data_IF_054410677112
#
_entry.id   IF_054410677112
#
_cell.length_a   1.000
_cell.length_b   1.000
_cell.length_c   1.000
_cell.angle_alpha   90.00
_cell.angle_beta   90.00
_cell.angle_gamma   90.00
#
_symmetry.space_group_name_H-M   'P 1'
#
loop_
_entity.id
_entity.type
_entity.pdbx_description
1 polymer ?
#
# COMPACT_ATOMS: atom_id res chain seq x y z
N UNK A 1 16.30 1.03 19.38
CA UNK A 1 16.38 0.27 17.87
C UNK A 1 15.60 1.21 17.03
N UNK A 2 15.78 2.26 15.92
CA UNK A 2 14.75 2.63 15.59
C UNK A 2 14.01 1.20 14.60
N UNK A 3 12.92 1.59 14.24
CA UNK A 3 11.65 1.23 13.26
C UNK A 3 12.40 1.78 12.01
N UNK A 4 12.49 0.97 11.05
CA UNK A 4 12.27 1.82 9.68
C UNK A 4 11.72 0.89 8.59
N UNK A 5 11.17 1.60 7.39
CA UNK A 5 10.92 0.94 6.44
C UNK A 5 11.85 1.65 5.23
N UNK A 6 12.19 0.13 4.53
CA UNK A 6 13.18 0.39 3.69
C UNK A 6 12.38 1.17 2.16
N UNK A 7 12.65 1.98 1.20
CA UNK A 7 12.26 2.19 0.00
C UNK A 7 13.66 1.99 -0.66
N UNK A 8 13.23 1.31 -1.93
CA UNK A 8 14.03 1.29 -2.95
C UNK A 8 15.00 2.73 -3.33
N UNK A 9 16.17 2.88 -3.70
CA UNK A 9 17.08 3.68 -4.01
C UNK A 9 16.54 4.51 -5.06
N UNK A 10 16.07 3.71 -6.02
CA UNK A 10 15.57 3.93 -7.03
C UNK A 10 14.04 5.27 -7.52
N UNK A 11 13.64 5.29 -5.84
CA UNK A 11 12.51 6.08 -5.91
C UNK A 11 13.17 7.31 -4.70
N UNK A 12 11.89 8.48 -5.33
CA UNK A 12 12.51 9.56 -4.58
C UNK A 12 11.29 9.68 -3.75
N UNK A 13 11.18 9.60 -2.34
CA UNK A 13 9.42 10.07 -1.53
C UNK A 13 9.51 11.95 -1.42
N UNK A 14 8.25 12.28 -1.33
CA UNK A 14 7.81 13.15 -1.09
C UNK A 14 7.56 14.22 -2.05
N UNK A 15 8.02 14.05 -3.09
CA UNK A 15 7.72 14.70 -4.79
C UNK A 15 5.83 15.47 -4.52
N UNK A 16 6.16 16.45 -5.29
CA UNK A 16 4.31 17.03 -5.70
C UNK A 16 4.07 15.52 -6.36
N UNK A 17 2.55 15.29 -5.83
CA UNK A 17 1.36 14.56 -6.65
C UNK A 17 0.62 14.95 -7.50
N UNK A 18 0.03 14.60 -9.02
CA UNK A 18 -0.60 14.92 -9.61
C UNK A 18 -2.40 14.38 -8.70
N UNK A 19 -2.10 13.29 -7.92
CA UNK A 19 -2.87 12.21 -7.44
C UNK A 19 -3.57 13.32 -6.04
N UNK A 20 -2.69 13.08 -4.86
CA UNK A 20 -2.61 14.15 -3.85
C UNK A 20 -1.28 13.75 -3.46
N UNK A 21 -1.22 14.89 -2.63
CA UNK A 21 -0.39 16.19 -1.60
C UNK A 21 1.01 15.52 -2.15
N UNK A 22 1.65 14.32 -1.86
CA UNK A 22 2.92 14.25 -2.41
C UNK A 22 2.63 12.43 -2.28
N UNK A 23 3.88 12.24 -3.31
CA UNK A 23 4.32 10.71 -3.67
C UNK A 23 5.36 9.98 -4.10
N UNK A 24 5.80 9.06 -4.06
CA UNK A 24 6.91 8.19 -4.35
C UNK A 24 7.16 8.57 -6.28
N UNK A 25 8.28 9.17 -6.15
CA UNK A 25 8.36 8.99 -7.83
C UNK A 25 9.77 8.12 -8.44
N UNK A 26 9.42 6.97 -8.99
CA UNK A 26 10.39 6.31 -9.90
C UNK A 26 11.79 7.77 -10.19
N UNK A 27 12.84 7.52 -9.84
CA UNK A 27 13.83 7.60 -10.80
C UNK A 27 15.17 7.45 -11.46
N UNK A 28 15.17 6.00 -11.43
CA UNK A 28 15.95 5.11 -12.77
C UNK A 28 14.65 4.18 -12.76
N UNK A 29 14.88 2.66 -13.94
CA UNK A 29 13.82 1.95 -14.08
C UNK A 29 13.91 1.31 -13.14
N UNK A 30 12.65 0.28 -12.81
CA UNK A 30 12.49 -0.52 -11.83
C UNK A 30 11.91 -1.88 -12.78
N UNK A 31 12.24 -2.72 -12.61
CA UNK A 31 11.77 -4.34 -13.52
C UNK A 31 10.34 -4.36 -12.74
N UNK A 32 9.71 -5.34 -13.53
CA UNK A 32 9.00 -6.30 -12.93
C UNK A 32 9.40 -7.09 -11.57
N UNK A 33 8.40 -7.13 -10.81
CA UNK A 33 9.03 -8.12 -9.61
C UNK A 33 9.97 -7.46 -8.68
N UNK A 34 10.47 -6.12 -8.99
CA UNK A 34 11.52 -5.94 -8.17
C UNK A 34 11.45 -5.04 -6.61
N UNK A 35 12.23 -5.22 -5.93
CA UNK A 35 11.52 -4.72 -4.80
C UNK A 35 11.39 -3.25 -4.48
N UNK A 36 10.23 -2.79 -4.51
CA UNK A 36 9.68 -1.41 -3.97
C UNK A 36 10.16 -0.84 -2.79
N UNK A 37 9.25 -1.49 -1.94
CA UNK A 37 9.62 -1.12 -0.37
C UNK A 37 9.60 -2.38 0.71
N UNK A 38 9.60 -2.09 1.48
CA UNK A 38 9.51 -2.97 2.97
C UNK A 38 8.56 -1.83 4.24
N UNK A 39 7.61 -2.69 4.21
CA UNK A 39 6.68 -1.51 5.45
C UNK A 39 7.12 -2.33 7.29
N UNK A 40 8.22 -0.74 7.16
CA UNK A 40 8.63 -1.07 8.76
C UNK A 40 7.75 -0.47 10.13
N UNK A 41 7.57 -0.60 11.28
CA UNK A 41 6.46 -0.20 11.86
C UNK A 41 6.41 -1.22 13.25
N UNK A 42 5.81 -0.72 14.08
CA UNK A 42 5.52 -1.91 15.22
C UNK A 42 4.33 -2.71 15.13
N UNK A 43 4.01 -3.79 15.36
CA UNK A 43 2.28 -4.48 15.42
C UNK A 43 1.69 -4.17 16.63
N UNK A 44 0.74 -3.24 16.40
CA UNK A 44 -0.26 -3.08 17.44
C UNK A 44 -1.73 -3.42 17.21
N UNK A 45 -2.69 -3.37 17.97
CA UNK A 45 -4.18 -3.83 18.14
C UNK A 45 -4.86 -2.65 17.41
N UNK A 46 -5.94 -2.80 16.60
CA UNK A 46 -6.83 -1.82 16.34
C UNK A 46 -7.23 -0.93 17.46
N UNK A 47 -7.59 -1.60 18.93
CA UNK A 47 -7.82 -0.58 20.16
C UNK A 47 -6.11 0.66 20.10
N UNK A 48 -5.33 -0.08 19.95
CA UNK A 48 -4.12 0.75 19.93
C UNK A 48 -3.72 2.20 19.10
N UNK A 49 -4.04 1.23 17.38
CA UNK A 49 -4.17 2.18 16.40
C UNK A 49 -4.77 3.67 17.05
N UNK A 50 -6.49 3.03 17.20
CA UNK A 50 -7.64 4.03 17.26
C UNK A 50 -7.10 5.27 18.87
N UNK A 51 -6.13 4.91 19.25
CA UNK A 51 -5.91 5.78 20.26
C UNK A 51 -4.81 6.78 20.28
N UNK A 52 -4.06 6.21 18.52
CA UNK A 52 -2.72 7.19 17.96
C UNK A 52 -3.21 8.42 17.91
N UNK A 53 -2.45 9.83 17.00
CA UNK A 53 -2.63 10.54 17.05
C UNK A 53 -3.60 10.42 15.88
N UNK A 54 -4.29 10.77 15.14
CA UNK A 54 -4.99 10.79 13.15
C UNK A 54 -3.68 10.18 12.72
N UNK A 55 -2.97 11.39 12.46
CA UNK A 55 -1.58 11.02 11.82
C UNK A 55 -1.01 10.02 11.71
N UNK A 56 -0.62 9.25 12.88
CA UNK A 56 0.22 7.91 13.05
C UNK A 56 -0.84 6.81 12.67
N UNK A 57 -1.94 7.41 12.87
CA UNK A 57 -3.18 6.25 12.47
C UNK A 57 -3.40 6.15 11.17
N UNK A 58 -3.03 7.44 10.27
CA UNK A 58 -2.65 7.20 8.37
C UNK A 58 -1.52 6.85 8.42
N UNK A 59 -0.36 5.84 9.02
CA UNK A 59 0.59 5.58 8.47
C UNK A 59 0.29 3.97 8.75
N UNK A 60 -0.70 3.08 9.25
CA UNK A 60 -0.74 1.90 9.20
C UNK A 60 -0.78 0.89 7.61
N UNK A 61 -0.69 -0.30 8.23
CA UNK A 61 -1.01 -1.16 7.24
C UNK A 61 -1.90 -2.46 7.72
N UNK A 62 -2.90 -3.16 7.69
CA UNK A 62 -3.50 -4.19 8.06
C UNK A 62 -2.66 -5.10 7.61
N UNK A 63 -2.49 -6.46 9.21
CA UNK A 63 -1.30 -7.34 8.27
C UNK A 63 -1.97 -8.55 9.34
N UNK A 64 -3.51 -8.69 9.93
CA UNK A 64 -4.06 -9.84 10.53
C UNK A 64 -5.52 -9.11 10.66
N UNK A 65 -6.07 -9.81 11.30
CA UNK A 65 -7.56 -9.54 12.03
C UNK A 65 -7.25 -8.74 13.10
N UNK A 66 -7.59 -7.61 13.57
CA UNK A 66 -7.45 -6.89 14.29
C UNK A 66 -5.78 -6.01 14.49
N UNK A 67 -4.98 -6.55 13.94
CA UNK A 67 -3.96 -6.24 14.21
C UNK A 67 -3.45 -5.50 12.75
N UNK A 68 -2.32 -4.58 12.99
CA UNK A 68 -1.77 -3.45 11.93
C UNK A 68 -0.45 -3.19 12.30
N UNK A 69 0.32 -3.05 11.03
CA UNK A 69 1.85 -2.33 11.04
C UNK A 69 1.41 -0.61 11.59
N UNK A 70 2.04 -0.01 12.15
CA UNK A 70 1.76 1.33 12.60
C UNK A 70 2.70 1.90 13.05
N UNK A 71 3.50 3.52 12.68
CA UNK A 71 4.57 4.22 13.48
C UNK A 71 3.85 4.37 15.14
N UNK A 72 4.59 4.55 16.07
CA UNK A 72 4.26 4.88 17.45
C UNK A 72 4.21 6.65 17.41
N UNK A 73 5.40 6.63 16.80
CA UNK A 73 5.89 8.18 17.24
C UNK A 73 6.51 9.16 16.03
N UNK A 74 6.33 10.34 16.00
CA UNK A 74 6.29 11.20 14.92
C UNK A 74 8.04 11.28 14.16
N UNK A 75 8.89 10.99 14.35
CA UNK A 75 10.02 10.53 14.04
C UNK A 75 10.19 8.95 13.32
N UNK A 76 9.25 8.02 13.62
CA UNK A 76 9.19 7.19 12.75
C UNK A 76 8.03 7.03 11.35
N UNK A 77 7.05 8.10 11.53
CA UNK A 77 6.12 8.34 10.47
C UNK A 77 6.88 8.53 9.65
N UNK A 78 7.71 9.10 9.22
CA UNK A 78 8.58 9.49 8.06
C UNK A 78 9.27 8.28 6.91
N UNK A 79 10.25 8.08 7.83
CA UNK A 79 10.47 6.57 7.51
C UNK A 79 9.42 5.47 6.80
N UNK A 80 8.48 5.62 7.59
CA UNK A 80 7.23 4.35 7.71
C UNK A 80 6.47 4.48 6.06
N UNK A 81 7.25 4.84 5.14
CA UNK A 81 6.93 4.55 3.71
C UNK A 81 5.15 4.93 3.15
N UNK A 82 4.86 6.12 3.00
CA UNK A 82 3.72 6.55 3.34
C UNK A 82 3.14 7.89 1.93
N UNK A 83 4.28 7.79 0.97
CA UNK A 83 4.23 8.42 0.02
C UNK A 83 3.90 7.49 -1.37
N UNK A 84 2.99 6.31 -1.03
CA UNK A 84 2.22 5.59 -1.81
C UNK A 84 1.27 5.87 -2.21
N UNK A 85 0.33 6.68 -3.38
CA UNK A 85 -0.38 7.09 -3.55
C UNK A 85 -1.79 5.57 -3.77
N UNK A 86 -2.83 5.87 -4.09
CA UNK A 86 -3.81 4.99 -4.62
C UNK A 86 -3.73 5.30 -6.11
N UNK A 87 -4.16 4.18 -6.63
CA UNK A 87 -4.34 4.66 -8.27
C UNK A 87 -5.48 3.55 -8.07
N UNK A 88 -6.21 3.38 -9.51
CA UNK A 88 -6.83 2.04 -9.83
C UNK A 88 -6.26 1.59 -10.89
N UNK A 89 -5.11 1.83 -11.31
CA UNK A 89 -4.42 1.39 -12.41
C UNK A 89 -3.13 1.23 -12.06
N UNK A 90 -2.61 0.79 -10.52
CA UNK A 90 -1.11 0.66 -9.96
C UNK A 90 -0.42 -0.04 -10.52
N UNK A 91 1.06 0.39 -10.27
CA UNK A 91 2.23 0.03 -10.66
C UNK A 91 3.15 -0.98 -9.47
N UNK A 92 2.45 -0.67 -8.64
CA UNK A 92 3.03 -1.76 -7.12
C UNK A 92 2.21 -2.56 -6.23
N UNK A 93 2.28 -3.56 -6.04
CA UNK A 93 1.70 -4.86 -5.16
C UNK A 93 2.13 -4.85 -3.99
N UNK A 94 1.54 -6.18 -3.67
CA UNK A 94 1.97 -6.48 -2.52
C UNK A 94 2.74 -7.84 -2.48
N UNK A 95 3.71 -8.76 -2.32
CA UNK A 95 4.24 -9.93 -2.19
C UNK A 95 4.41 -10.39 -0.42
N UNK A 96 3.07 -11.05 -0.31
CA UNK A 96 3.05 -10.77 1.34
C UNK A 96 2.20 -10.35 2.23
N UNK A 97 2.92 -8.97 3.10
CA UNK A 97 1.93 -8.27 4.19
C UNK A 97 2.22 -7.28 4.10
N UNK A 98 3.69 -7.57 4.07
CA UNK A 98 4.91 -5.91 4.14
C UNK A 98 5.78 -5.34 3.15
N UNK A 99 6.20 -6.56 2.24
CA UNK A 99 6.69 -6.23 1.10
C UNK A 99 6.11 -5.82 -0.81
N UNK A 100 6.61 -4.67 -0.76
CA UNK A 100 5.95 -4.23 -1.72
C UNK A 100 7.19 -4.71 -3.32
N UNK A 101 6.32 -4.87 -4.26
CA UNK A 101 6.85 -5.15 -5.25
C UNK A 101 6.34 -4.35 -6.44
N UNK A 102 6.90 -3.81 -7.62
CA UNK A 102 6.88 -3.71 -9.29
C UNK A 102 5.91 -4.56 -9.66
N UNK A 103 4.87 -4.52 -9.81
CA UNK A 103 3.39 -5.03 -10.89
C UNK A 103 3.89 -5.01 -12.42
N UNK A 104 4.50 -3.92 -12.61
CA UNK A 104 5.18 -4.29 -14.20
C UNK A 104 6.30 -3.44 -13.70
N UNK A 105 6.94 -3.14 -15.38
CA UNK A 105 8.18 -2.56 -15.62
C UNK A 105 7.56 -0.76 -15.49
N UNK A 106 8.61 -0.32 -14.90
CA UNK A 106 8.30 0.88 -14.23
C UNK A 106 9.28 1.93 -14.80
N UNK A 107 9.17 2.92 -15.64
CA UNK A 107 10.37 4.30 -16.14
C UNK A 107 9.96 5.36 -14.90
N UNK A 108 11.38 5.71 -15.32
CA UNK A 108 11.56 7.20 -14.23
C UNK A 108 10.58 8.01 -14.96
N UNK A 109 10.69 8.97 -14.07
CA UNK A 109 9.37 9.78 -13.58
C UNK A 109 7.93 9.24 -13.31
N UNK A 110 7.60 8.12 -13.32
CA UNK A 110 6.44 7.22 -12.64
C UNK A 110 6.20 7.51 -11.51
N UNK A 111 4.90 8.00 -11.25
CA UNK A 111 4.45 7.73 -9.78
C UNK A 111 4.11 6.62 -9.33
N UNK A 112 4.85 6.09 -8.09
CA UNK A 112 4.52 4.44 -7.43
C UNK A 112 3.52 4.28 -6.36
N UNK A 113 2.57 4.07 -6.96
CA UNK A 113 0.96 3.75 -6.62
C UNK A 113 0.53 2.30 -6.46
N UNK A 114 -0.18 2.27 -5.44
CA UNK A 114 -0.67 0.78 -5.03
C UNK A 114 -2.94 1.04 -5.09
N UNK A 115 -3.11 0.10 -5.06
CA UNK A 115 -4.39 0.38 -4.85
C UNK A 115 -4.97 -0.23 -3.73
N UNK A 116 -5.29 0.46 -3.08
CA UNK A 116 -5.66 0.41 -1.27
C UNK A 116 -6.36 -0.77 -1.14
N UNK A 117 -7.32 -1.54 -1.94
CA UNK A 117 -7.81 -2.73 -2.13
C UNK A 117 -6.92 -3.96 -2.11
N UNK A 118 -5.85 -3.53 -1.99
CA UNK A 118 -4.82 -4.77 -1.81
C UNK A 118 -4.44 -4.99 -0.53
N UNK A 119 -4.41 -4.10 0.37
CA UNK A 119 -4.73 -4.53 1.87
C UNK A 119 -4.71 -3.74 3.11
N UNK A 120 -5.99 -3.18 2.39
CA UNK A 120 -6.80 -2.29 3.23
C UNK A 120 -8.23 -3.54 3.34
N UNK A 121 -8.89 -3.34 4.59
CA UNK A 121 -9.91 -3.57 4.73
C UNK A 121 -11.59 -2.83 6.02
N UNK A 122 -10.74 -1.44 5.84
CA UNK A 122 -11.46 -0.50 6.42
C UNK A 122 -12.77 -0.44 6.26
N UNK A 123 -13.77 -0.47 6.06
CA UNK A 123 -15.33 0.22 5.38
C UNK A 123 -15.24 1.84 5.71
N UNK A 124 -14.15 2.54 5.25
CA UNK A 124 -13.85 4.30 4.85
C UNK A 124 -14.48 4.48 3.88
N UNK A 125 -14.71 4.84 2.75
CA UNK A 125 -15.13 5.61 1.49
C UNK A 125 -14.29 6.72 1.80
N UNK A 126 -13.50 6.68 0.17
CA UNK A 126 -12.91 8.15 0.08
C UNK A 126 -12.95 7.82 -1.67
N UNK A 127 -12.87 9.57 -1.82
CA UNK A 127 -13.36 10.01 -3.12
C UNK A 127 -11.85 9.77 -4.27
N UNK A 128 -11.70 8.74 -5.27
CA UNK A 128 -10.48 8.47 -6.02
C UNK A 128 -10.35 9.46 -6.78
N UNK A 129 -8.98 10.42 -7.06
CA UNK A 129 -8.42 11.45 -7.26
C UNK A 129 -6.95 10.85 -8.74
N UNK A 130 -7.19 9.53 -8.88
CA UNK A 130 -5.98 8.77 -9.99
C UNK A 130 -6.18 9.40 -11.22
N UNK A 131 -7.12 9.62 -11.65
CA UNK A 131 -7.39 9.99 -12.84
C UNK A 131 -6.99 9.06 -14.17
N UNK A 132 -7.03 8.30 -13.89
CA UNK A 132 -7.10 6.67 -14.60
C UNK A 132 -8.20 6.67 -15.24
N UNK A 133 -7.85 5.94 -16.70
CA UNK A 133 -9.38 5.25 -17.64
C UNK A 133 -10.38 4.37 -16.60
N UNK A 134 -9.77 4.11 -16.06
CA UNK A 134 -10.47 3.05 -14.90
C UNK A 134 -10.95 3.20 -13.81
N UNK A 135 -10.76 5.09 -13.06
CA UNK A 135 -11.29 5.69 -12.04
C UNK A 135 -12.16 4.78 -11.40
N UNK A 136 -12.65 4.47 -10.51
CA UNK A 136 -13.81 3.95 -10.01
C UNK A 136 -14.27 5.29 -9.38
N UNK A 137 -14.34 6.64 -8.96
CA UNK A 137 -14.51 8.31 -8.61
C UNK A 137 -14.65 7.16 -6.77
N UNK A 138 -14.73 6.45 -6.23
CA UNK A 138 -14.79 5.74 -4.95
C UNK A 138 -14.13 4.53 -4.51
N UNK A 139 -13.25 4.88 -3.64
CA UNK A 139 -13.08 3.49 -3.13
C UNK A 139 -12.95 3.45 -1.81
N UNK A 140 -12.93 2.10 -1.14
CA UNK A 140 -13.15 1.82 -0.18
C UNK A 140 -11.78 0.78 0.13
N UNK A 141 -11.11 -0.06 1.73
CA UNK A 141 -10.88 -0.84 1.64
C UNK A 141 -12.03 -2.13 1.54
N UNK A 142 -12.95 -2.06 1.52
CA UNK A 142 -14.05 -3.36 1.37
C UNK A 142 -13.82 -3.62 -0.26
N UNK A 143 -12.67 -2.92 -1.24
CA UNK A 143 -13.42 -3.01 -2.58
C UNK A 143 -12.32 -4.40 -2.89
N UNK A 144 -11.34 -4.99 -1.97
CA UNK A 144 -10.96 -6.46 -1.91
C UNK A 144 -11.65 -7.34 -2.24
N UNK A 145 -12.97 -7.08 -1.96
CA UNK A 145 -14.42 -8.48 -1.81
C UNK A 145 -14.47 -8.92 -3.50
N UNK A 146 -14.33 -7.44 -4.77
CA UNK A 146 -14.76 -7.42 -5.69
C UNK A 146 -14.26 -7.98 -6.44
N UNK A 147 -14.92 -8.95 -6.94
CA UNK A 147 -14.44 -10.17 -7.79
C UNK A 147 -13.54 -9.60 -9.17
N UNK A 148 -14.19 -8.57 -9.87
CA UNK A 148 -12.57 -8.08 -10.64
C UNK A 148 -11.79 -7.65 -10.44
N UNK A 149 -11.50 -7.08 -9.35
CA UNK A 149 -10.05 -7.07 -8.72
C UNK A 149 -9.53 -7.92 -8.37
N UNK A 150 -9.94 -8.87 -7.29
CA UNK A 150 -9.61 -10.03 -6.83
C UNK A 150 -8.46 -11.15 -8.56
N UNK A 151 -9.43 -10.97 -9.83
CA UNK A 151 -9.01 -11.58 -10.61
C UNK A 151 -7.76 -10.70 -11.77
N UNK A 152 -7.98 -9.19 -11.50
CA UNK A 152 -7.22 -8.40 -12.00
C UNK A 152 -5.93 -8.37 -11.22
N UNK A 153 -5.86 -8.38 -10.07
CA UNK A 153 -4.36 -8.54 -9.40
C UNK A 153 -3.95 -9.71 -8.50
N UNK A 154 -5.04 -10.89 -8.79
CA UNK A 154 -4.32 -12.00 -8.12
C UNK A 154 -3.40 -12.09 -6.92
N UNK A 155 -2.10 -12.83 -7.11
CA UNK A 155 -0.86 -12.80 -5.99
C UNK A 155 -0.79 -11.24 -5.54
N UNK A 156 -0.98 -9.77 -5.91
CA UNK A 156 -0.93 -8.90 -5.83
C UNK A 156 -1.52 -8.61 -4.29
N UNK A 157 -2.50 -9.30 -3.68
CA UNK A 157 -3.10 -9.13 -2.79
C UNK A 157 -1.97 -9.07 -1.65
N UNK A 158 -1.88 -8.41 -0.17
CA UNK A 158 -1.53 -8.90 0.94
C UNK A 158 -1.47 -10.14 1.12
N UNK A 159 -1.37 -11.02 2.19
CA UNK A 159 -1.53 -12.26 2.35
C UNK A 159 -2.78 -12.49 3.37
N UNK A 160 -2.85 -11.63 4.21
CA UNK A 160 -3.94 -11.71 5.38
C UNK A 160 -5.05 -11.12 4.33
N UNK A 161 -5.50 -10.70 3.15
CA UNK A 161 -6.32 -10.58 2.40
C UNK A 161 -6.75 -12.01 1.43
N UNK A 162 -5.62 -12.40 0.98
CA UNK A 162 -5.26 -13.28 -0.11
C UNK A 162 -6.36 -15.09 0.96
N UNK A 163 -5.69 -15.05 1.80
CA UNK A 163 -6.12 -16.43 2.57
C UNK A 163 -7.82 -16.38 2.46
N UNK A 164 -8.59 -14.74 2.98
CA UNK A 164 -9.91 -14.66 2.78
C UNK A 164 -10.86 -14.64 1.53
N UNK A 165 -10.03 -15.32 0.11
CA UNK A 165 -10.96 -15.46 -0.71
C UNK A 165 -10.45 -16.95 -1.66
N UNK A 166 -9.06 -16.67 -1.80
CA UNK A 166 -8.13 -17.87 -2.11
C UNK A 166 -8.61 -19.38 -1.90
N UNK A 167 -8.65 -19.87 -3.01
CA UNK A 167 -8.70 -21.42 -2.50
C UNK A 167 -7.62 -21.46 -1.87
N UNK A 168 -7.84 -22.89 -0.48
CA UNK A 168 -6.87 -23.33 0.26
C UNK A 168 -6.23 -24.09 -0.22
N UNK A 169 -4.92 -23.56 0.03
CA UNK A 169 -3.80 -24.70 -0.59
C UNK A 169 -3.18 -23.82 -1.93
N UNK A 170 -3.97 -22.62 -2.60
CA UNK A 170 -3.06 -21.62 -3.46
C UNK A 170 -1.92 -21.22 -2.34
N UNK A 171 -0.32 -20.79 -3.04
CA UNK A 171 0.87 -20.57 -2.54
C UNK A 171 0.67 -18.89 -2.82
N UNK A 172 1.01 -18.75 -1.39
CA UNK A 172 1.13 -16.94 -1.99
C UNK A 172 1.82 -16.50 -3.06
#
# INVERSE_FOLDING_TARGET
>A
MLVSSYITPKARKGVGSEIQGRGLIATAPIAAGELVAVKGGHIVTTAVLRSLPERLQNSEIQIADGFHLAALQEDEYVPVMLFINHSCEPNVGFAGNVVLVAMRDISPGEELTTDYALFDDADDPMDCNCGTPSCRGTISGRDWQRPELQRKYGSYFSWYLLRRFAPAGTPP
#
